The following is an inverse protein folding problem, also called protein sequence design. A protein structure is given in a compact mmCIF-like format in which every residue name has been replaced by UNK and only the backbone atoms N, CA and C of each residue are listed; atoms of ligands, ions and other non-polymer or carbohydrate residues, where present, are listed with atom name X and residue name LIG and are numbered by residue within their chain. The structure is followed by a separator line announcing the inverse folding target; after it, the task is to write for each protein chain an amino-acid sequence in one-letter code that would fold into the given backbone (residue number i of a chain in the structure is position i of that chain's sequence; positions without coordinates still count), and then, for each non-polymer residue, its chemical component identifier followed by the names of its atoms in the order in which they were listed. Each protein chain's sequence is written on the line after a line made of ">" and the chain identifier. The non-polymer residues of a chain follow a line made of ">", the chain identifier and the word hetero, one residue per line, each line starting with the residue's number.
data_IF_529400943177
#
_entry.id   IF_529400943177
#
_cell.length_a   1.000
_cell.length_b   1.000
_cell.length_c   1.000
_cell.angle_alpha   90.00
_cell.angle_beta   90.00
_cell.angle_gamma   90.00
#
_symmetry.space_group_name_H-M   'P 1'
#
loop_
_entity.id
_entity.type
_entity.pdbx_description
1 polymer ?
#
# COMPACT_ATOMS: atom_id res chain seq x y z
N UNK A 1 -14.08 10.33 20.52
CA UNK A 1 -13.02 10.22 19.61
C UNK A 1 -11.83 10.69 19.97
N UNK A 2 -11.53 10.73 21.07
CA UNK A 2 -10.40 11.06 21.40
C UNK A 2 -9.47 9.75 21.95
N UNK A 3 -9.69 8.48 21.87
CA UNK A 3 -9.02 7.07 21.97
C UNK A 3 -8.39 6.26 20.80
N UNK A 4 -8.37 7.00 19.58
CA UNK A 4 -8.00 6.13 18.45
C UNK A 4 -6.47 7.15 18.39
N UNK A 5 -6.03 8.27 18.31
CA UNK A 5 -5.40 8.87 18.56
C UNK A 5 -4.21 8.70 19.08
N UNK A 6 -4.41 8.01 20.40
CA UNK A 6 -3.28 7.96 21.57
C UNK A 6 -2.50 6.24 21.39
N UNK A 7 -2.85 5.35 20.21
CA UNK A 7 -2.51 4.39 19.69
C UNK A 7 -1.19 4.29 18.69
N UNK A 8 -1.40 5.40 17.89
CA UNK A 8 -0.75 5.57 16.98
C UNK A 8 0.64 6.18 16.93
N UNK A 9 0.89 6.50 18.40
CA UNK A 9 2.92 7.20 18.94
C UNK A 9 3.25 6.00 19.27
N UNK A 10 2.21 5.25 19.90
CA UNK A 10 3.52 4.27 20.74
C UNK A 10 4.17 3.40 20.32
N UNK A 11 3.73 2.61 18.80
CA UNK A 11 4.33 1.73 17.96
C UNK A 11 5.68 1.69 17.75
N UNK A 12 6.34 3.17 17.44
CA UNK A 12 7.69 3.15 17.92
C UNK A 12 8.43 3.16 18.69
N UNK A 13 7.91 2.91 19.62
CA UNK A 13 8.81 2.75 21.03
C UNK A 13 8.74 1.99 21.69
N UNK A 14 7.39 0.77 21.14
CA UNK A 14 8.20 -0.98 21.50
C UNK A 14 9.06 -1.60 20.89
N UNK A 15 8.87 -0.88 19.64
CA UNK A 15 9.99 -1.65 18.45
C UNK A 15 11.56 -0.99 18.53
N UNK A 16 11.56 0.03 18.99
CA UNK A 16 12.85 0.36 19.32
C UNK A 16 13.21 -0.68 20.86
N UNK A 17 12.45 -0.44 22.01
CA UNK A 17 12.67 -0.53 23.16
C UNK A 17 12.95 -2.66 23.23
N UNK A 18 12.13 -3.07 22.02
CA UNK A 18 12.52 -4.53 22.05
C UNK A 18 14.02 -5.35 21.28
N UNK A 19 14.38 -4.02 20.15
CA UNK A 19 15.56 -4.06 19.44
C UNK A 19 16.94 -4.21 20.95
N UNK A 20 16.50 -3.10 21.72
CA UNK A 20 17.42 -2.86 22.80
C UNK A 20 17.63 -3.84 23.90
N UNK A 21 16.02 -4.54 24.09
CA UNK A 21 15.98 -5.60 24.79
C UNK A 21 16.82 -7.09 24.15
N UNK A 22 17.00 -6.86 22.80
CA UNK A 22 17.41 -8.01 22.21
C UNK A 22 19.20 -8.02 22.24
N UNK A 23 19.47 -6.42 22.17
CA UNK A 23 21.11 -6.61 22.22
C UNK A 23 21.63 -6.40 23.56
N UNK A 24 21.01 -6.35 24.61
CA UNK A 24 21.11 -6.34 26.37
C UNK A 24 21.43 -7.70 26.14
N UNK A 25 20.25 -8.50 25.91
CA UNK A 25 20.43 -10.25 25.78
C UNK A 25 21.74 -10.87 25.07
N UNK A 26 22.04 -10.00 23.95
CA UNK A 26 23.32 -10.85 23.09
C UNK A 26 23.98 -10.33 23.33
N UNK A 27 24.56 -9.25 24.00
CA UNK A 27 26.09 -8.60 25.06
C UNK A 27 25.97 -9.54 26.00
N UNK A 28 24.90 -9.49 27.00
CA UNK A 28 25.34 -10.65 28.12
C UNK A 28 25.86 -11.73 28.05
N UNK A 29 25.26 -12.57 26.56
CA UNK A 29 25.27 -13.50 26.32
C UNK A 29 27.07 -13.82 26.04
N UNK A 30 26.78 -13.12 25.11
CA UNK A 30 28.60 -12.94 24.69
C UNK A 30 29.64 -12.74 25.79
N UNK A 31 29.50 -11.73 26.69
CA UNK A 31 30.16 -11.26 27.84
C UNK A 31 30.57 -12.52 28.54
N UNK A 32 29.16 -13.31 28.85
CA UNK A 32 29.04 -14.80 29.91
C UNK A 32 30.04 -15.84 29.03
N UNK A 33 29.78 -16.07 27.81
CA UNK A 33 30.37 -16.51 27.11
C UNK A 33 32.05 -16.92 27.10
N UNK A 34 32.75 -15.66 26.66
CA UNK A 34 33.57 -15.26 26.26
C UNK A 34 34.48 -15.12 27.24
N UNK A 35 34.02 -14.42 28.67
CA UNK A 35 34.96 -14.29 29.59
C UNK A 35 35.02 -15.08 30.98
N UNK A 36 34.12 -16.06 31.20
CA UNK A 36 33.57 -16.54 32.26
C UNK A 36 34.06 -18.32 32.08
N UNK A 37 34.98 -19.00 32.49
CA UNK A 37 35.15 -20.10 32.07
C UNK A 37 33.85 -21.45 32.61
N UNK A 38 33.19 -20.34 33.72
CA UNK A 38 32.35 -21.17 34.56
C UNK A 38 30.68 -21.84 33.78
N UNK A 39 30.51 -20.54 32.79
CA UNK A 39 29.83 -20.49 31.97
C UNK A 39 29.81 -20.92 30.64
N UNK A 40 31.17 -21.00 30.51
CA UNK A 40 31.77 -22.01 28.69
C UNK A 40 30.74 -23.04 28.97
N UNK A 41 29.84 -23.44 28.24
CA UNK A 41 29.28 -24.59 28.08
C UNK A 41 30.47 -25.70 26.84
N UNK A 42 30.35 -26.60 27.61
CA UNK A 42 31.43 -27.72 26.61
C UNK A 42 30.00 -28.50 26.06
N UNK A 43 30.30 -27.86 24.62
CA UNK A 43 28.94 -28.84 23.06
C UNK A 43 29.30 -29.96 22.98
N UNK A 44 30.66 -29.84 23.37
CA UNK A 44 31.53 -31.62 23.11
C UNK A 44 32.28 -32.24 23.91
N UNK A 45 32.43 -33.30 24.26
CA UNK A 45 33.40 -34.20 24.93
C UNK A 45 34.13 -35.07 24.58
N UNK A 46 35.51 -35.44 24.96
CA UNK A 46 36.12 -36.97 24.61
C UNK A 46 35.66 -37.56 25.36
N UNK A 47 35.93 -38.34 24.80
CA UNK A 47 36.33 -40.17 25.01
C UNK A 47 36.88 -40.61 25.83
N UNK A 48 37.22 -41.21 26.92
CA UNK A 48 38.76 -41.74 27.23
C UNK A 48 39.93 -42.60 26.78
N UNK A 49 39.21 -42.50 25.18
CA UNK A 49 40.35 -43.06 24.59
C UNK A 49 40.97 -42.15 23.78
N UNK A 50 40.60 -40.40 23.89
CA UNK A 50 41.02 -39.26 23.42
C UNK A 50 41.17 -38.90 22.28
N UNK A 51 40.48 -40.17 21.74
CA UNK A 51 40.05 -39.84 20.11
C UNK A 51 38.80 -39.25 19.41
N UNK A 52 37.78 -39.99 20.19
CA UNK A 52 36.75 -39.33 19.63
C UNK A 52 35.93 -38.18 20.34
N UNK A 53 35.35 -37.43 19.50
CA UNK A 53 34.29 -36.12 20.46
C UNK A 53 32.99 -36.42 19.61
N UNK A 54 32.25 -36.57 21.31
CA UNK A 54 30.70 -36.93 21.10
C UNK A 54 30.28 -35.39 21.02
N UNK A 55 28.96 -35.15 20.91
CA UNK A 55 27.88 -34.54 21.63
C UNK A 55 27.48 -34.35 22.72
N UNK A 56 27.13 -33.81 23.42
CA UNK A 56 26.90 -33.52 25.09
C UNK A 56 25.45 -33.43 24.89
N UNK A 57 25.08 -34.67 24.60
CA UNK A 57 23.56 -35.02 24.59
C UNK A 57 22.23 -33.76 25.09
N UNK A 58 22.31 -33.42 26.73
CA UNK A 58 21.82 -32.74 27.85
C UNK A 58 21.67 -31.73 27.16
N UNK A 59 22.38 -30.75 26.13
CA UNK A 59 22.44 -30.01 26.05
C UNK A 59 21.26 -29.66 24.38
N UNK A 60 21.48 -30.85 23.49
CA UNK A 60 20.65 -31.12 22.65
C UNK A 60 19.59 -31.23 22.81
N UNK A 61 18.80 -32.00 23.71
CA UNK A 61 17.60 -32.48 24.43
C UNK A 61 17.01 -30.86 24.55
N UNK A 62 17.38 -30.58 25.76
CA UNK A 62 17.09 -28.67 26.27
C UNK A 62 16.44 -28.05 25.17
N UNK A 63 17.28 -28.27 24.05
CA UNK A 63 17.12 -27.17 22.88
C UNK A 63 15.62 -27.71 22.07
N UNK A 64 15.40 -28.73 21.54
CA UNK A 64 14.66 -29.80 21.34
C UNK A 64 13.37 -29.17 22.47
N UNK A 65 13.22 -29.39 23.24
CA UNK A 65 12.14 -29.72 24.74
C UNK A 65 12.24 -27.66 24.37
N UNK A 66 13.05 -26.65 24.36
CA UNK A 66 12.17 -25.40 24.08
C UNK A 66 12.26 -25.01 23.54
N UNK A 67 12.15 -25.51 22.40
CA UNK A 67 11.76 -25.03 20.62
C UNK A 67 10.38 -25.53 20.71
N UNK A 68 10.09 -27.11 20.99
CA UNK A 68 8.59 -27.83 21.60
C UNK A 68 7.98 -26.55 22.27
N UNK A 69 8.52 -26.53 23.39
CA UNK A 69 7.41 -25.51 24.03
C UNK A 69 6.93 -24.28 23.21
N UNK A 70 7.90 -23.44 22.97
CA UNK A 70 7.69 -22.04 22.06
C UNK A 70 6.50 -22.76 20.49
N UNK A 71 6.93 -23.59 20.07
CA UNK A 71 6.16 -24.39 18.83
C UNK A 71 4.39 -24.43 19.41
N UNK A 72 4.58 -25.26 20.54
CA UNK A 72 3.05 -25.57 21.37
C UNK A 72 2.44 -24.03 22.12
N UNK A 73 2.95 -23.45 22.31
CA UNK A 73 2.70 -22.02 23.07
C UNK A 73 1.88 -20.94 21.95
N UNK A 74 2.49 -21.29 20.51
CA UNK A 74 2.64 -20.71 19.42
C UNK A 74 1.16 -21.11 18.88
N UNK A 75 1.04 -22.32 18.79
CA UNK A 75 -0.46 -23.38 18.36
C UNK A 75 -1.37 -23.12 19.02
N UNK A 76 -1.30 -22.83 20.40
CA UNK A 76 -2.14 -22.66 21.14
C UNK A 76 -2.96 -21.18 21.60
N UNK A 77 -1.73 -20.33 21.55
CA UNK A 77 -2.15 -18.55 21.51
C UNK A 77 -2.64 -18.31 20.28
N UNK A 78 -2.45 -18.60 19.33
CA UNK A 78 -2.41 -17.71 17.90
C UNK A 78 -3.42 -18.44 16.97
N UNK A 79 -3.57 -19.57 16.62
CA UNK A 79 -4.53 -20.74 16.28
C UNK A 79 -3.63 -20.61 14.13
N UNK A 80 -2.37 -20.02 14.59
CA UNK A 80 -1.77 -19.73 13.41
C UNK A 80 -2.57 -18.90 12.09
N UNK A 81 -3.64 -18.42 12.33
CA UNK A 81 -4.00 -17.62 11.33
C UNK A 81 -3.18 -16.40 10.82
N UNK A 82 -2.27 -15.93 11.43
CA UNK A 82 -1.54 -14.68 10.78
C UNK A 82 -0.46 -15.70 9.81
N UNK A 83 0.13 -15.16 8.80
CA UNK A 83 1.61 -15.62 8.09
C UNK A 83 2.70 -15.78 9.03
N UNK A 84 3.20 -13.93 10.02
CA UNK A 84 3.86 -14.12 11.14
C UNK A 84 4.16 -15.11 11.69
N UNK A 85 3.02 -15.34 12.58
CA UNK A 85 2.96 -16.90 13.32
C UNK A 85 3.19 -18.18 12.53
N UNK A 86 2.86 -18.54 11.57
CA UNK A 86 3.12 -19.79 10.43
C UNK A 86 5.05 -19.85 10.14
N UNK A 87 5.02 -18.27 9.78
CA UNK A 87 6.92 -18.28 9.84
C UNK A 87 7.82 -18.34 10.97
N UNK A 88 6.90 -18.17 12.12
CA UNK A 88 7.72 -18.17 13.13
C UNK A 88 8.01 -19.87 13.53
N UNK A 89 6.75 -20.86 13.24
CA UNK A 89 5.89 -22.07 13.30
C UNK A 89 7.29 -22.76 12.93
N UNK A 90 7.50 -22.44 11.66
CA UNK A 90 8.19 -23.12 10.30
C UNK A 90 9.87 -23.11 11.05
N UNK A 91 9.92 -22.13 11.90
CA UNK A 91 11.52 -21.66 12.25
C UNK A 91 11.87 -22.83 13.15
N UNK A 92 10.73 -22.90 14.20
CA UNK A 92 10.67 -23.54 15.45
C UNK A 92 10.81 -25.34 14.68
N UNK A 93 9.57 -25.75 13.38
CA UNK A 93 10.20 -27.12 13.16
C UNK A 93 11.54 -27.20 12.63
N UNK A 94 12.05 -26.31 11.71
CA UNK A 94 13.57 -26.33 11.17
C UNK A 94 14.46 -26.86 12.63
N UNK A 95 14.67 -25.90 13.76
CA UNK A 95 15.28 -25.76 14.50
C UNK A 95 15.14 -26.97 15.21
N UNK A 96 13.70 -27.93 14.93
CA UNK A 96 13.73 -28.90 16.11
C UNK A 96 14.50 -29.79 15.33
N UNK A 97 14.18 -29.89 13.70
CA UNK A 97 14.70 -31.01 12.88
C UNK A 97 16.35 -31.13 12.77
N UNK A 98 16.68 -30.27 13.12
CA UNK A 98 18.71 -29.85 12.54
C UNK A 98 19.25 -30.42 14.35
N UNK A 99 17.76 -30.20 15.20
CA UNK A 99 18.61 -30.80 16.54
C UNK A 99 18.24 -32.04 16.63
N UNK A 100 17.33 -33.12 16.24
CA UNK A 100 17.27 -34.18 16.32
C UNK A 100 18.48 -34.55 14.80
N UNK A 101 18.50 -33.87 14.21
CA UNK A 101 19.65 -35.12 13.13
C UNK A 101 20.94 -35.09 13.63
N UNK A 102 21.42 -33.82 14.80
CA UNK A 102 22.33 -33.84 15.19
C UNK A 102 22.39 -35.20 16.42
N UNK A 103 21.01 -35.83 16.92
CA UNK A 103 20.86 -36.75 17.87
C UNK A 103 21.13 -38.19 17.07
N UNK A 104 20.89 -38.06 15.88
CA UNK A 104 20.52 -38.96 15.28
C UNK A 104 22.06 -39.90 14.72
N UNK A 105 23.34 -39.08 15.56
CA UNK A 105 24.90 -39.59 15.15
C UNK A 105 25.35 -39.69 16.70
N UNK A 106 26.05 -40.44 16.88
CA UNK A 106 26.85 -41.25 17.91
C UNK A 106 28.04 -40.35 17.86
N UNK A 107 28.96 -39.69 17.01
CA UNK A 107 29.94 -39.27 17.09
C UNK A 107 29.74 -38.27 16.09
N UNK A 108 30.39 -37.08 16.45
CA UNK A 108 30.68 -35.57 16.54
C UNK A 108 31.15 -35.84 14.95
N UNK A 109 30.58 -35.38 14.07
CA UNK A 109 30.68 -35.29 12.06
C UNK A 109 30.51 -33.56 11.81
N UNK A 110 31.92 -33.25 11.39
CA UNK A 110 32.11 -31.99 11.01
C UNK A 110 30.93 -31.57 10.10
N UNK A 111 30.74 -32.62 8.99
CA UNK A 111 30.43 -32.63 7.87
C UNK A 111 28.07 -32.60 8.05
N UNK A 112 28.50 -33.44 9.07
CA UNK A 112 26.28 -32.48 9.52
C UNK A 112 26.13 -31.58 10.19
N UNK A 113 27.56 -31.22 10.94
CA UNK A 113 27.08 -30.00 11.46
C UNK A 113 27.38 -29.10 10.43
N UNK A 114 27.90 -28.95 9.68
CA UNK A 114 27.81 -27.94 8.37
C UNK A 114 26.59 -28.00 7.63
N UNK A 115 26.02 -29.32 7.13
CA UNK A 115 24.50 -29.76 6.80
C UNK A 115 23.28 -28.88 7.81
N UNK A 116 23.39 -29.09 8.85
CA UNK A 116 22.35 -28.85 9.97
C UNK A 116 22.63 -27.29 10.45
N UNK A 117 23.69 -26.78 9.98
CA UNK A 117 23.49 -25.15 9.91
C UNK A 117 23.17 -24.70 8.71
N UNK A 118 23.24 -25.04 7.84
CA UNK A 118 23.19 -25.00 6.15
C UNK A 118 21.38 -24.65 5.77
N UNK A 119 20.90 -25.74 6.61
CA UNK A 119 19.53 -26.12 6.95
C UNK A 119 18.79 -24.63 7.42
N UNK A 120 19.24 -24.44 8.62
CA UNK A 120 19.07 -23.29 9.42
C UNK A 120 18.94 -21.76 8.59
N UNK A 121 20.35 -22.05 7.98
CA UNK A 121 19.98 -20.59 7.64
C UNK A 121 19.51 -20.67 5.73
N UNK A 122 19.08 -21.50 4.99
CA UNK A 122 18.01 -21.73 4.25
C UNK A 122 16.90 -21.41 4.49
N UNK A 123 16.37 -22.08 5.65
CA UNK A 123 15.46 -21.85 7.00
C UNK A 123 14.49 -20.51 7.08
N UNK A 124 15.84 -19.61 7.70
CA UNK A 124 15.94 -18.10 7.86
C UNK A 124 15.88 -17.50 6.62
N UNK A 125 16.54 -17.66 5.53
CA UNK A 125 16.15 -17.27 4.40
C UNK A 125 15.17 -16.80 3.40
N UNK A 126 14.67 -18.22 3.52
CA UNK A 126 13.37 -18.29 3.50
C UNK A 126 11.78 -17.89 4.20
N UNK A 127 12.10 -17.50 5.57
CA UNK A 127 11.10 -16.76 6.16
C UNK A 127 11.23 -15.26 5.65
N UNK A 128 12.74 -14.71 5.62
CA UNK A 128 12.59 -13.53 5.88
C UNK A 128 12.34 -13.06 4.27
N UNK A 129 12.51 -13.74 3.29
CA UNK A 129 11.49 -13.69 1.66
C UNK A 129 10.28 -13.36 1.67
N UNK A 130 9.45 -14.78 2.41
CA UNK A 130 8.34 -14.60 3.00
C UNK A 130 7.67 -13.51 3.64
N UNK A 131 8.25 -13.02 4.68
CA UNK A 131 7.95 -12.04 5.37
C UNK A 131 8.23 -10.25 4.57
N UNK A 132 9.60 -10.44 3.86
CA UNK A 132 9.50 -9.08 2.80
C UNK A 132 8.54 -9.27 1.95
N UNK A 133 7.94 -10.43 1.24
CA UNK A 133 7.42 -10.64 -0.34
C UNK A 133 5.93 -10.11 0.80
N UNK A 134 5.43 -10.17 1.73
CA UNK A 134 4.03 -9.85 2.42
C UNK A 134 4.16 -8.40 2.62
N UNK A 135 4.95 -7.88 3.42
CA UNK A 135 4.96 -6.60 3.89
C UNK A 135 5.06 -5.78 2.35
N UNK A 136 5.73 -5.75 1.37
CA UNK A 136 5.71 -5.33 0.36
C UNK A 136 4.31 -5.50 -0.05
N UNK A 137 3.88 -6.30 -0.62
CA UNK A 137 1.95 -6.44 -0.76
C UNK A 137 1.11 -5.71 0.26
N UNK A 138 1.27 -5.70 1.37
CA UNK A 138 0.71 -4.29 2.19
C UNK A 138 0.83 -3.28 1.99
N UNK A 139 2.17 -2.82 1.77
CA UNK A 139 2.47 -1.77 1.91
C UNK A 139 1.72 -0.96 0.14
N UNK A 140 2.06 -1.73 -0.71
CA UNK A 140 1.82 -1.64 -1.89
C UNK A 140 0.41 -1.09 -1.73
N UNK A 141 -0.79 -2.12 -1.07
CA UNK A 141 -1.87 -1.98 -1.04
C UNK A 141 -2.37 -0.50 -0.65
N UNK A 142 -1.46 -0.15 0.53
CA UNK A 142 -1.79 0.96 1.51
C UNK A 142 -1.51 2.03 0.35
N UNK A 143 -0.56 2.16 -0.75
CA UNK A 143 -0.21 3.13 -1.26
C UNK A 143 -1.50 3.26 -2.20
N UNK A 144 -1.72 1.72 -2.84
CA UNK A 144 -2.96 2.21 -3.69
C UNK A 144 -4.14 2.98 -3.19
N UNK A 145 -4.45 2.48 -2.18
CA UNK A 145 -5.45 2.93 -1.62
C UNK A 145 -5.16 4.37 -0.81
N UNK A 146 -4.06 4.73 -0.64
CA UNK A 146 -3.75 6.47 -0.69
C UNK A 146 -3.54 7.05 -2.09
N UNK A 147 -4.04 6.58 -3.35
CA UNK A 147 -3.79 7.29 -4.20
C UNK A 147 -5.47 7.18 -5.11
N UNK A 148 -6.26 6.49 -5.06
CA UNK A 148 -7.39 6.04 -5.35
C UNK A 148 -9.05 6.60 -4.68
N UNK A 149 -9.57 6.64 -5.61
CA UNK A 149 -10.78 7.13 -4.99
C UNK A 149 -11.96 5.97 -4.46
N UNK A 150 -12.10 5.41 -3.13
CA UNK A 150 -12.79 4.20 -2.46
C UNK A 150 -14.33 3.98 -3.83
N UNK A 151 -14.88 4.77 -3.93
CA UNK A 151 -16.13 4.75 -4.56
C UNK A 151 -15.55 4.46 -6.49
N UNK A 152 -15.04 5.48 -7.18
CA UNK A 152 -14.91 5.79 -8.28
C UNK A 152 -13.56 4.58 -9.06
N UNK A 153 -12.47 4.24 -8.00
CA UNK A 153 -11.17 3.68 -8.21
C UNK A 153 -10.31 4.80 -8.87
N UNK A 154 -11.35 5.75 -9.87
CA UNK A 154 -10.17 6.51 -10.00
C UNK A 154 -9.19 7.67 -8.89
N UNK A 155 -7.81 8.41 -9.83
CA UNK A 155 -7.45 8.75 -8.70
C UNK A 155 -7.97 9.78 -8.16
N UNK A 156 -7.28 10.11 -7.08
CA UNK A 156 -8.03 11.05 -5.76
C UNK A 156 -7.53 12.65 -6.02
N UNK A 157 -7.71 13.69 -5.17
CA UNK A 157 -7.39 14.82 -4.98
C UNK A 157 -5.98 14.55 -4.78
N UNK A 158 -5.34 14.08 -3.81
CA UNK A 158 -3.67 13.73 -3.32
C UNK A 158 -3.08 13.54 -4.87
N UNK A 159 -3.38 12.90 -5.50
CA UNK A 159 -2.47 12.15 -6.57
C UNK A 159 -2.25 13.21 -7.90
N UNK A 160 -3.83 13.83 -7.87
CA UNK A 160 -4.11 14.79 -9.05
C UNK A 160 -3.15 16.23 -8.78
N UNK A 161 -3.06 16.74 -7.42
CA UNK A 161 -1.94 17.52 -7.05
C UNK A 161 -0.62 17.16 -7.19
N UNK A 162 -0.11 16.27 -6.59
CA UNK A 162 1.33 15.72 -6.93
C UNK A 162 1.72 15.57 -7.98
N UNK A 163 0.70 15.03 -8.90
CA UNK A 163 0.92 15.21 -10.54
C UNK A 163 1.54 16.28 -11.27
N UNK A 164 -0.12 17.18 -10.99
CA UNK A 164 -0.11 18.86 -11.46
C UNK A 164 1.37 19.56 -11.04
N UNK A 165 1.71 19.02 -10.07
CA UNK A 165 2.89 19.97 -9.14
C UNK A 165 4.55 19.30 -10.25
N UNK A 166 4.05 18.16 -10.45
CA UNK A 166 5.72 17.08 -11.39
C UNK A 166 4.95 17.66 -12.70
N UNK A 167 4.16 18.18 -13.32
CA UNK A 167 4.07 18.48 -14.38
C UNK A 167 4.10 19.43 -14.66
N UNK A 168 3.76 20.87 -14.45
CA UNK A 168 4.01 21.85 -13.92
C UNK A 168 5.55 22.38 -14.12
N UNK A 169 6.27 21.66 -13.34
CA UNK A 169 7.97 21.55 -13.48
C UNK A 169 8.60 21.06 -14.79
N UNK A 170 7.94 20.36 -15.26
CA UNK A 170 8.53 19.66 -16.97
C UNK A 170 8.02 20.95 -18.17
N UNK A 171 6.73 21.98 -18.01
CA UNK A 171 6.50 22.80 -18.95
C UNK A 171 4.62 22.74 -18.83
N UNK A 172 4.65 23.14 -19.72
CA UNK A 172 2.77 23.95 -19.60
C UNK A 172 1.93 22.30 -19.76
N UNK A 173 0.83 22.86 -19.14
CA UNK A 173 0.09 21.72 -18.81
C UNK A 173 -1.15 22.26 -19.03
N UNK A 174 -2.49 21.24 -19.43
CA UNK A 174 -3.51 21.87 -19.56
C UNK A 174 -4.35 20.90 -18.48
N UNK A 175 -5.39 22.04 -17.50
CA UNK A 175 -5.72 20.81 -16.30
C UNK A 175 -7.72 21.02 -17.08
N UNK A 176 -8.30 20.67 -16.65
CA UNK A 176 -9.90 20.20 -16.78
C UNK A 176 -10.38 20.45 -14.97
N UNK A 177 -11.25 21.30 -14.60
CA UNK A 177 -12.57 20.65 -13.57
C UNK A 177 -13.57 21.15 -13.95
N UNK A 178 -14.64 19.16 -13.25
CA UNK A 178 -15.30 19.35 -13.76
C UNK A 178 -16.53 19.10 -12.20
N UNK A 179 -17.97 19.29 -13.28
CA UNK A 179 -18.60 19.16 -11.53
C UNK A 179 -20.07 18.76 -12.59
N UNK A 180 -21.00 18.03 -12.18
CA UNK A 180 -22.23 17.30 -12.55
C UNK A 180 -23.18 18.13 -12.11
N UNK A 181 -24.03 18.51 -13.17
CA UNK A 181 -24.92 19.66 -13.21
C UNK A 181 -26.11 19.36 -12.70
N UNK A 182 -26.47 20.25 -11.21
CA UNK A 182 -27.75 19.82 -10.53
C UNK A 182 -27.60 18.59 -9.48
N UNK A 183 -26.77 18.16 -9.03
CA UNK A 183 -26.49 17.00 -8.82
C UNK A 183 -27.13 16.86 -7.32
N UNK A 184 -26.67 17.73 -6.52
CA UNK A 184 -27.59 17.87 -5.30
C UNK A 184 -29.19 17.55 -5.57
N UNK A 185 -29.71 17.70 -6.49
CA UNK A 185 -31.08 17.55 -7.08
C UNK A 185 -31.36 16.02 -7.34
N UNK A 186 -30.69 15.30 -8.02
CA UNK A 186 -31.01 13.74 -7.66
C UNK A 186 -30.70 13.12 -6.46
N UNK A 187 -29.55 13.59 -5.53
CA UNK A 187 -30.00 12.92 -4.61
C UNK A 187 -30.84 13.08 -3.59
N UNK A 188 -31.56 13.94 -3.63
CA UNK A 188 -32.84 14.89 -3.10
C UNK A 188 -33.87 14.11 -3.32
N UNK A 189 -34.11 13.80 -4.74
CA UNK A 189 -35.66 13.31 -5.56
C UNK A 189 -35.37 11.93 -5.30
N UNK A 190 -33.86 11.07 -5.30
CA UNK A 190 -34.02 9.81 -5.88
C UNK A 190 -32.77 9.30 -4.72
N UNK A 191 -32.44 10.02 -3.44
CA UNK A 191 -31.23 9.15 -3.06
C UNK A 191 -29.99 9.00 -3.13
N UNK A 192 -28.89 8.69 -2.25
CA UNK A 192 -27.84 8.62 -2.17
C UNK A 192 -27.37 7.51 -3.10
N UNK A 193 -27.93 6.45 -3.13
CA UNK A 193 -28.20 5.18 -3.32
C UNK A 193 -28.02 6.07 -5.17
N UNK A 194 -28.95 6.35 -5.47
CA UNK A 194 -28.58 6.72 -7.39
C UNK A 194 -27.88 7.89 -7.76
N UNK A 195 -27.13 9.10 -6.34
CA UNK A 195 -26.42 9.78 -6.96
C UNK A 195 -24.75 9.15 -7.32
N UNK A 196 -24.62 7.86 -6.11
CA UNK A 196 -23.69 7.34 -6.36
C UNK A 196 -23.34 6.23 -7.54
N UNK A 197 -25.14 5.37 -8.52
CA UNK A 197 -24.95 5.26 -9.43
C UNK A 197 -24.56 5.88 -10.71
N UNK A 198 -25.52 7.88 -10.71
CA UNK A 198 -24.72 9.01 -11.50
C UNK A 198 -23.47 8.61 -11.59
N UNK A 199 -22.12 8.93 -10.31
CA UNK A 199 -21.28 9.11 -10.04
C UNK A 199 -20.51 8.42 -11.26
N UNK A 200 -20.66 7.11 -10.77
CA UNK A 200 -19.78 5.86 -11.41
C UNK A 200 -20.22 5.69 -12.52
N UNK A 201 -21.50 6.02 -13.23
CA UNK A 201 -21.98 6.45 -15.03
C UNK A 201 -21.05 7.20 -15.40
N UNK A 202 -20.87 8.48 -15.22
CA UNK A 202 -20.32 9.83 -15.41
C UNK A 202 -18.74 9.27 -15.53
N UNK A 203 -17.80 8.92 -14.54
CA UNK A 203 -16.84 8.31 -14.01
C UNK A 203 -16.59 7.38 -15.50
N UNK A 204 -17.54 6.10 -16.14
CA UNK A 204 -16.96 5.21 -16.85
C UNK A 204 -17.12 5.93 -18.26
N UNK A 205 -18.15 6.79 -18.75
CA UNK A 205 -18.15 7.64 -19.32
C UNK A 205 -17.04 8.60 -19.98
N UNK A 206 -16.41 9.45 -19.00
CA UNK A 206 -15.30 9.90 -19.32
C UNK A 206 -14.15 9.08 -19.59
N UNK A 207 -13.23 8.31 -18.72
CA UNK A 207 -12.83 7.09 -18.67
C UNK A 207 -12.34 6.56 -20.20
N UNK A 208 -13.08 6.33 -20.54
CA UNK A 208 -13.85 6.25 -21.95
C UNK A 208 -13.59 7.74 -23.05
N UNK A 209 -13.78 8.75 -22.71
CA UNK A 209 -13.15 10.08 -23.71
C UNK A 209 -11.67 10.35 -23.90
N UNK A 210 -11.13 9.80 -22.46
CA UNK A 210 -9.29 10.56 -22.20
C UNK A 210 -8.93 9.71 -22.78
N UNK A 211 -7.19 9.73 -23.01
CA UNK A 211 -6.34 8.50 -23.19
C UNK A 211 -6.03 8.11 -21.71
N UNK A 212 -4.96 7.32 -21.85
CA UNK A 212 -4.73 6.51 -20.39
C UNK A 212 -3.61 7.07 -20.06
N UNK A 213 -3.01 8.13 -20.76
CA UNK A 213 -1.89 9.03 -20.05
C UNK A 213 -3.03 10.33 -19.58
N UNK A 214 -3.60 11.05 -19.67
CA UNK A 214 -4.51 11.75 -18.34
C UNK A 214 -4.31 11.03 -17.46
N UNK A 215 -4.18 12.43 -16.52
CA UNK A 215 -4.85 11.55 -15.08
C UNK A 215 -6.08 12.33 -14.40
N UNK A 216 -7.16 11.59 -14.41
CA UNK A 216 -8.46 11.91 -14.00
C UNK A 216 -8.55 11.19 -12.76
N UNK A 217 -9.18 12.30 -12.38
CA UNK A 217 -9.13 12.20 -10.21
C UNK A 217 -10.71 12.69 -10.21
N UNK A 218 -11.05 12.37 -8.70
CA UNK A 218 -12.00 12.53 -8.37
C UNK A 218 -11.34 14.20 -7.02
N UNK A 219 -12.08 15.03 -7.09
CA UNK A 219 -11.34 16.22 -6.15
C UNK A 219 -12.52 16.59 -5.42
N UNK A 220 -13.54 16.21 -5.65
CA UNK A 220 -14.87 16.49 -4.42
C UNK A 220 -15.94 15.22 -4.65
N UNK A 221 -17.24 15.79 -3.88
CA UNK A 221 -18.60 14.53 -4.00
C UNK A 221 -19.04 14.56 -5.16
N UNK A 222 -19.31 15.23 -5.76
CA UNK A 222 -19.43 15.40 -7.48
C UNK A 222 -18.82 16.25 -8.36
N UNK A 223 -17.28 16.12 -7.71
CA UNK A 223 -16.35 17.10 -9.07
C UNK A 223 -15.21 16.29 -9.40
N UNK A 224 -14.62 16.14 -11.00
CA UNK A 224 -13.71 16.14 -11.17
C UNK A 224 -12.43 16.76 -11.62
N UNK A 225 -11.38 16.22 -12.40
CA UNK A 225 -9.97 16.92 -12.25
C UNK A 225 -9.61 16.28 -13.65
N UNK A 226 -9.25 16.90 -14.49
CA UNK A 226 -8.39 15.84 -15.84
C UNK A 226 -7.16 16.47 -15.77
N UNK A 227 -5.76 16.01 -16.36
CA UNK A 227 -4.76 16.86 -16.01
C UNK A 227 -4.74 16.42 -17.44
N UNK A 228 -4.48 17.16 -18.27
CA UNK A 228 -4.16 16.02 -20.35
C UNK A 228 -2.60 16.41 -20.12
N UNK A 229 -1.95 15.62 -20.85
CA UNK A 229 -0.63 15.61 -21.56
C UNK A 229 -0.58 16.65 -22.50
N UNK A 230 -1.70 17.61 -22.93
CA UNK A 230 -1.12 18.25 -24.20
C UNK A 230 -0.88 19.88 -23.66
N UNK A 231 -0.24 20.25 -24.60
CA UNK A 231 0.50 22.11 -24.12
C UNK A 231 -0.49 22.97 -25.40
N UNK A 232 -1.61 22.67 -25.70
CA UNK A 232 -2.90 22.99 -26.77
C UNK A 232 -3.79 23.54 -26.36
N UNK A 233 -4.13 24.84 -26.43
CA UNK A 233 -5.57 25.35 -25.73
C UNK A 233 -6.37 24.53 -26.99
N UNK A 234 -6.35 24.59 -28.01
CA UNK A 234 -7.72 24.20 -28.99
C UNK A 234 -7.50 22.69 -29.07
N UNK A 235 -6.83 22.14 -28.67
CA UNK A 235 -6.66 20.68 -28.18
C UNK A 235 -7.37 20.23 -26.98
N UNK A 236 -6.80 20.75 -25.53
CA UNK A 236 -7.81 20.70 -24.42
C UNK A 236 -9.40 21.51 -24.83
N UNK A 237 -9.74 22.28 -25.85
CA UNK A 237 -11.12 22.51 -25.52
C UNK A 237 -12.23 21.43 -26.49
N UNK A 238 -11.52 20.72 -27.13
CA UNK A 238 -11.90 19.55 -28.01
C UNK A 238 -12.18 18.47 -27.40
N UNK A 239 -11.28 18.09 -26.48
CA UNK A 239 -11.42 16.74 -25.68
C UNK A 239 -12.27 17.21 -24.84
N UNK A 240 -12.71 18.63 -23.94
CA UNK A 240 -13.32 18.76 -23.34
C UNK A 240 -15.04 18.64 -23.51
N UNK A 241 -15.08 18.88 -24.91
CA UNK A 241 -16.84 19.29 -25.49
C UNK A 241 -16.51 17.74 -25.97
N UNK A 242 -15.78 16.89 -26.39
CA UNK A 242 -16.48 15.31 -26.11
C UNK A 242 -16.45 14.86 -25.58
N UNK A 243 -16.08 15.46 -23.99
CA UNK A 243 -16.29 14.32 -22.67
C UNK A 243 -17.77 15.19 -22.40
N UNK A 244 -17.79 16.20 -22.32
CA UNK A 244 -18.92 17.01 -22.56
C UNK A 244 -20.49 16.42 -23.07
N UNK A 245 -20.25 15.90 -24.82
CA UNK A 245 -21.41 15.63 -25.35
C UNK A 245 -21.37 14.08 -25.15
N UNK A 246 -20.26 13.31 -24.83
CA UNK A 246 -20.60 11.85 -24.65
C UNK A 246 -20.98 11.71 -23.02
N UNK A 247 -21.03 12.26 -22.15
CA UNK A 247 -21.72 12.40 -20.91
C UNK A 247 -23.21 12.76 -20.96
N UNK A 248 -23.54 13.96 -22.04
CA UNK A 248 -24.61 14.20 -22.44
C UNK A 248 -25.57 12.69 -23.55
N UNK A 249 -25.20 12.14 -24.11
CA UNK A 249 -25.86 11.52 -25.12
C UNK A 249 -25.38 10.16 -24.34
N UNK A 250 -24.60 10.26 -23.48
CA UNK A 250 -24.53 8.60 -22.62
C UNK A 250 -25.41 8.35 -21.69
N UNK A 251 -25.97 9.52 -21.35
CA UNK A 251 -26.72 9.28 -19.98
C UNK A 251 -28.30 9.95 -20.66
N UNK A 252 -28.44 9.62 -22.24
CA UNK A 252 -29.88 10.19 -22.58
C UNK A 252 -31.01 9.14 -22.35
N UNK A 253 -32.30 9.35 -22.05
CA UNK A 253 -32.97 8.12 -22.07
C UNK A 253 -33.68 7.26 -23.03
N UNK A 254 -33.81 6.47 -23.32
CA UNK A 254 -33.33 5.36 -22.53
C UNK A 254 -31.16 4.95 -22.78
N UNK A 255 -30.91 4.61 -21.53
CA UNK A 255 -29.45 4.61 -21.31
C UNK A 255 -28.88 3.38 -20.85
N UNK A 256 -28.10 3.08 -21.48
CA UNK A 256 -27.33 1.59 -20.43
C UNK A 256 -26.99 1.63 -19.38
N UNK A 257 -26.57 2.76 -18.69
CA UNK A 257 -26.29 2.52 -17.19
C UNK A 257 -27.85 2.85 -16.25
N UNK A 258 -28.85 2.65 -17.00
CA UNK A 258 -30.39 2.75 -15.66
C UNK A 258 -30.25 3.78 -14.88
N UNK A 259 -29.64 4.85 -15.41
CA UNK A 259 -30.09 6.20 -14.79
C UNK A 259 -31.33 6.74 -14.88
N UNK A 260 -32.30 7.15 -13.85
CA UNK A 260 -33.79 7.72 -14.01
C UNK A 260 -33.64 8.85 -14.73
N UNK A 261 -33.01 10.16 -14.80
CA UNK A 261 -32.65 10.78 -16.06
C UNK A 261 -31.43 11.56 -16.38
N UNK A 262 -31.63 12.05 -17.43
CA UNK A 262 -30.29 12.39 -18.56
C UNK A 262 -29.84 13.45 -17.61
N UNK A 263 -28.11 13.31 -17.69
CA UNK A 263 -27.42 13.72 -16.81
C UNK A 263 -26.32 14.81 -17.65
N UNK A 264 -25.80 16.08 -17.16
CA UNK A 264 -25.04 16.68 -17.86
C UNK A 264 -23.86 17.35 -16.62
N UNK A 265 -22.59 17.62 -17.39
CA UNK A 265 -21.74 18.09 -16.78
C UNK A 265 -21.22 19.66 -17.21
N UNK A 266 -20.86 20.60 -16.68
CA UNK A 266 -19.70 21.89 -16.75
C UNK A 266 -19.03 21.79 -16.74
N UNK A 267 -17.72 22.06 -17.60
CA UNK A 267 -16.49 22.17 -17.51
C UNK A 267 -15.27 23.09 -17.94
N UNK A 268 -14.52 23.46 -16.73
CA UNK A 268 -13.98 24.59 -16.63
C UNK A 268 -12.62 24.47 -17.08
N UNK A 269 -12.03 25.06 -18.46
CA UNK A 269 -10.57 24.80 -18.53
C UNK A 269 -9.75 25.79 -18.35
N UNK A 270 -8.21 25.04 -18.33
CA UNK A 270 -7.26 26.28 -18.47
C UNK A 270 -5.74 25.54 -18.44
N UNK A 271 -5.04 25.99 -19.73
CA UNK A 271 -4.16 25.67 -20.23
C UNK A 271 -3.11 26.52 -19.64
N UNK A 272 -2.08 26.47 -18.58
CA UNK A 272 -0.99 27.08 -18.05
C UNK A 272 -0.40 27.69 -19.50
N UNK A 273 0.84 28.97 -18.94
CA UNK A 273 1.71 29.56 -19.92
C UNK A 273 2.99 29.13 -19.47
N UNK A 274 3.86 29.04 -19.93
CA UNK A 274 5.66 28.48 -19.76
C UNK A 274 5.72 29.35 -18.29
N UNK A 275 5.87 29.17 -17.04
CA UNK A 275 7.07 29.51 -16.25
C UNK A 275 6.14 30.16 -14.95
N UNK A 276 6.18 29.72 -13.63
CA UNK A 276 6.13 30.34 -12.63
C UNK A 276 4.32 30.21 -11.57
N UNK A 277 3.62 29.54 -12.55
CA UNK A 277 2.35 29.51 -12.02
C UNK A 277 2.28 28.25 -10.75
N UNK A 278 2.24 28.18 -10.30
CA UNK A 278 1.68 27.49 -8.84
C UNK A 278 -0.31 26.42 -9.37
N UNK A 279 0.83 25.76 -9.30
CA UNK A 279 -0.99 24.19 -8.95
C UNK A 279 -2.12 24.84 -8.66
N UNK A 280 -2.01 25.52 -7.28
CA UNK A 280 -3.40 26.10 -6.95
C UNK A 280 -3.88 26.87 -7.74
N UNK A 281 -2.87 28.02 -8.50
CA UNK A 281 -3.79 29.10 -8.88
C UNK A 281 -3.92 28.38 -10.42
N UNK A 282 -3.16 27.24 -10.97
CA UNK A 282 -3.94 26.71 -12.00
C UNK A 282 -5.39 26.43 -12.19
N UNK A 283 -5.04 25.07 -10.88
CA UNK A 283 -6.85 25.03 -10.76
C UNK A 283 -7.56 26.30 -10.28
N UNK A 284 -7.18 26.69 -9.88
CA UNK A 284 -8.31 28.35 -9.36
C UNK A 284 -8.72 28.73 -10.81
N UNK A 285 -8.11 28.96 -11.86
CA UNK A 285 -8.34 29.60 -13.07
C UNK A 285 -9.21 28.77 -14.11
N UNK A 286 -9.22 27.28 -13.82
CA UNK A 286 -10.10 26.17 -13.65
C UNK A 286 -11.18 26.42 -13.73
N UNK A 287 -11.25 26.50 -12.33
CA UNK A 287 -12.68 26.56 -11.35
C UNK A 287 -13.03 28.19 -11.65
N UNK A 288 -12.47 29.27 -11.90
CA UNK A 288 -13.38 30.10 -12.26
C UNK A 288 -14.05 30.17 -13.96
N UNK A 289 -13.34 29.12 -14.68
CA UNK A 289 -13.76 29.20 -15.87
C UNK A 289 -15.46 28.29 -15.91
N UNK A 290 -15.00 27.26 -14.25
CA UNK A 290 -16.45 26.29 -14.37
C UNK A 290 -17.17 26.84 -13.93
N UNK A 291 -17.00 27.79 -12.95
CA UNK A 291 -18.23 28.85 -12.38
C UNK A 291 -18.74 29.75 -13.37
N UNK A 292 -17.57 30.08 -14.37
CA UNK A 292 -18.78 30.44 -15.90
C UNK A 292 -19.64 29.61 -16.43
N UNK A 293 -19.14 28.32 -16.87
CA UNK A 293 -19.61 27.67 -17.55
C UNK A 293 -21.17 27.38 -16.30
N UNK A 294 -21.23 26.87 -15.46
CA UNK A 294 -22.45 26.93 -14.36
C UNK A 294 -23.24 28.35 -14.40
N UNK A 295 -22.53 29.05 -14.32
CA UNK A 295 -23.79 30.74 -14.32
C UNK A 295 -24.71 30.73 -15.99
N UNK A 296 -23.89 30.67 -16.94
CA UNK A 296 -24.21 30.52 -17.92
C UNK A 296 -25.19 29.85 -19.18
N UNK A 297 -25.79 29.04 -17.42
CA UNK A 297 -26.73 27.91 -18.14
C UNK A 297 -26.42 26.37 -18.39
N UNK A 298 -24.95 26.03 -17.94
CA UNK A 298 -24.32 24.55 -17.55
C UNK A 298 -24.47 23.78 -18.72
N UNK A 299 -24.56 22.66 -18.82
CA UNK A 299 -24.16 21.85 -19.72
C UNK A 299 -23.08 22.39 -21.08
N UNK A 300 -21.93 22.84 -20.61
CA UNK A 300 -20.88 23.28 -21.80
C UNK A 300 -19.60 23.67 -21.24
N UNK A 301 -18.59 24.15 -22.21
CA UNK A 301 -17.36 24.02 -21.48
C UNK A 301 -16.57 25.75 -21.95
N UNK A 302 -16.30 26.13 -20.93
CA UNK A 302 -15.31 27.85 -20.80
C UNK A 302 -14.02 27.35 -20.43
N UNK A 303 -13.30 28.58 -20.88
CA UNK A 303 -12.04 28.61 -20.53
C UNK A 303 -11.66 29.27 -20.14
N UNK A 304 -10.91 29.72 -19.63
CA UNK A 304 -10.11 31.20 -18.50
C UNK A 304 -9.17 31.58 -19.59
N UNK A 305 -9.35 32.40 -20.20
CA UNK A 305 -8.17 33.72 -20.60
C UNK A 305 -7.69 34.47 -19.88
N UNK A 306 -6.78 34.44 -19.62
CA UNK A 306 -5.48 35.48 -19.04
C UNK A 306 -4.61 36.52 -19.77
#
# INVERSE_FOLDING_TARGET
>A
SSTVIETKERKPCYIVLSFLIMLVIAVMAHTLASYNPNFTLEITSLKPDNVTVHWHIGYIYSLIVSWGLVLLYLIIKTKTHNILWKSIGLLCCSAILTNVLLLSLDEYSMYIWYVSRGIEVISALCIISILMYNTFIILKKETDSAIKDAMTKIYNRKLFYKSLKASLAKGAVCVMVLDIDKFKRINDTYGHQEGDRVIISIVDIINKSIRDTDIFARVGGEEFAILLKCNDQDEAIVVAERIRRNVENGTTIPNSYDLKEKMTISIGVYCSKIDDESADKVVSYADAALYEAKNSGRNKVCYYYH
#
